data_IF_909837872419
#
_entry.id   IF_909837872419
#
_cell.length_a   1.000
_cell.length_b   1.000
_cell.length_c   1.000
_cell.angle_alpha   90.00
_cell.angle_beta   90.00
_cell.angle_gamma   90.00
#
_symmetry.space_group_name_H-M   'P 1'
#
loop_
_entity.id
_entity.type
_entity.pdbx_description
1 polymer ?
#
# COMPACT_ATOMS: atom_id res chain seq x y z
N UNK A 1 5.35 -12.04 6.82
CA UNK A 1 5.65 -10.54 6.40
C UNK A 1 6.33 -10.49 5.23
N UNK A 2 5.73 -10.00 4.43
CA UNK A 2 6.61 -9.80 2.85
C UNK A 2 8.14 -9.75 3.21
N UNK A 3 9.21 -9.03 3.97
CA UNK A 3 9.70 -8.67 3.68
C UNK A 3 10.64 -9.96 3.99
N UNK A 4 10.26 -11.11 5.15
CA UNK A 4 10.93 -12.31 5.62
C UNK A 4 10.58 -12.85 4.52
N UNK A 5 9.57 -13.28 3.65
CA UNK A 5 9.53 -14.39 2.94
C UNK A 5 10.79 -13.71 1.59
N UNK A 6 11.23 -12.29 1.65
CA UNK A 6 12.32 -12.68 0.73
C UNK A 6 13.55 -12.51 1.20
N UNK A 7 13.98 -12.93 2.20
CA UNK A 7 15.50 -12.51 3.08
C UNK A 7 15.80 -11.01 3.41
N UNK A 8 14.85 -10.02 2.97
CA UNK A 8 15.27 -8.89 3.02
C UNK A 8 15.11 -8.21 4.16
N UNK A 9 16.39 -7.53 4.88
CA UNK A 9 16.57 -6.78 5.93
C UNK A 9 16.05 -5.37 6.34
N UNK A 10 15.95 -4.98 7.00
CA UNK A 10 15.47 -3.62 7.46
C UNK A 10 16.74 -2.41 7.13
N UNK A 11 18.17 -3.25 7.15
CA UNK A 11 19.15 -2.34 7.09
C UNK A 11 18.93 -2.39 5.39
N UNK A 12 18.68 -3.15 4.27
CA UNK A 12 18.56 -3.53 3.25
C UNK A 12 17.79 -1.98 2.75
N UNK A 13 16.21 -2.13 3.50
CA UNK A 13 15.14 -1.25 3.23
C UNK A 13 15.81 0.11 2.92
N UNK A 14 16.29 0.60 4.63
CA UNK A 14 16.78 1.71 4.96
C UNK A 14 18.10 2.53 3.71
N UNK A 15 18.70 1.52 2.98
CA UNK A 15 18.90 1.86 2.25
C UNK A 15 18.74 2.08 1.14
N UNK A 16 17.78 1.37 0.44
CA UNK A 16 17.27 1.63 -0.62
C UNK A 16 15.77 2.96 -0.78
N UNK A 17 14.82 2.69 1.03
CA UNK A 17 14.24 3.90 0.65
C UNK A 17 14.62 5.24 2.12
N UNK A 18 15.68 5.39 2.54
CA UNK A 18 16.20 6.57 3.15
C UNK A 18 15.33 6.26 4.62
N UNK A 19 14.52 5.60 4.76
CA UNK A 19 13.84 5.39 6.42
C UNK A 19 14.25 5.11 7.46
N UNK A 20 14.26 6.21 8.23
CA UNK A 20 14.80 5.50 9.76
C UNK A 20 14.39 3.98 10.49
N UNK A 21 15.34 3.12 10.84
CA UNK A 21 14.74 2.08 11.37
C UNK A 21 13.38 2.07 12.21
N UNK A 22 13.10 3.37 13.01
CA UNK A 22 11.97 3.36 13.92
C UNK A 22 10.95 3.76 12.83
N UNK A 23 10.98 4.31 11.55
CA UNK A 23 10.15 4.11 10.85
C UNK A 23 9.75 3.00 10.43
N UNK A 24 10.43 2.37 9.66
CA UNK A 24 10.63 1.08 9.36
C UNK A 24 9.67 -0.11 10.45
N UNK A 25 10.00 -0.22 11.48
CA UNK A 25 9.30 -0.98 12.70
C UNK A 25 7.82 -0.59 12.87
N UNK A 26 7.01 1.56 12.93
CA UNK A 26 6.08 1.11 12.82
C UNK A 26 5.34 0.80 11.44
N UNK A 27 6.45 0.99 10.38
CA UNK A 27 5.34 0.73 9.26
C UNK A 27 5.15 -0.87 9.11
N UNK A 28 6.00 -2.12 9.95
CA UNK A 28 6.08 -3.19 9.84
C UNK A 28 4.55 -3.52 11.36
N UNK A 29 4.26 -2.55 11.79
CA UNK A 29 3.19 -3.10 12.74
C UNK A 29 1.85 -2.55 12.18
N UNK A 30 1.97 -1.60 11.04
CA UNK A 30 0.93 -0.66 10.58
C UNK A 30 0.15 -0.06 11.58
N UNK A 31 1.67 0.82 11.67
CA UNK A 31 0.84 1.87 12.73
C UNK A 31 0.05 2.87 11.80
N UNK A 32 -1.39 3.62 12.11
CA UNK A 32 -1.52 4.61 11.20
C UNK A 32 -1.17 5.98 11.53
N UNK A 33 -0.10 6.44 12.39
CA UNK A 33 0.84 7.69 12.00
C UNK A 33 1.63 7.84 10.84
N UNK A 34 2.19 6.51 10.48
CA UNK A 34 2.91 6.82 9.63
C UNK A 34 2.31 6.85 7.77
N UNK A 35 2.74 7.80 7.58
CA UNK A 35 2.42 8.34 6.25
C UNK A 35 2.02 7.91 4.77
N UNK A 36 0.86 7.67 4.45
CA UNK A 36 1.24 6.52 3.19
C UNK A 36 2.22 6.63 2.31
N UNK A 37 2.42 7.88 1.92
CA UNK A 37 4.14 7.68 0.96
C UNK A 37 5.16 6.72 1.85
N UNK A 38 5.19 6.60 2.59
CA UNK A 38 6.06 5.55 3.15
C UNK A 38 5.79 4.22 3.32
N UNK A 39 4.62 3.90 3.60
CA UNK A 39 4.19 2.45 2.83
C UNK A 39 4.36 2.02 1.23
N UNK A 40 3.95 3.45 0.48
CA UNK A 40 4.37 3.06 -0.96
C UNK A 40 5.73 2.79 -1.55
N UNK A 41 6.93 3.75 -0.63
CA UNK A 41 8.00 3.58 -0.96
C UNK A 41 8.39 2.14 -0.11
N UNK A 42 7.81 1.65 0.51
CA UNK A 42 8.13 0.62 1.21
C UNK A 42 8.13 -1.19 0.35
N UNK A 43 6.52 -0.69 -0.43
CA UNK A 43 5.85 -1.68 -1.04
C UNK A 43 6.90 -1.26 -2.64
N UNK A 44 7.33 -0.47 -2.88
CA UNK A 44 7.39 -0.27 -4.49
C UNK A 44 9.18 -0.55 -4.22
N UNK A 45 9.77 -0.79 -3.34
CA UNK A 45 11.38 -0.83 -3.28
C UNK A 45 10.70 -3.01 -3.03
N UNK A 46 10.13 -3.40 -2.67
CA UNK A 46 9.78 -5.15 -2.45
C UNK A 46 9.03 -5.57 -3.60
N UNK A 47 8.71 -4.64 -4.64
CA UNK A 47 8.39 -5.14 -5.77
C UNK A 47 6.24 -5.51 -5.90
N UNK A 48 5.92 -4.37 -4.83
CA UNK A 48 4.17 -4.85 -4.80
C UNK A 48 3.85 -4.07 -4.85
N UNK A 49 4.42 -2.91 -5.42
CA UNK A 49 3.86 -1.40 -5.54
C UNK A 49 1.96 -1.47 -6.32
N UNK A 50 2.04 -2.74 -7.29
CA UNK A 50 0.95 -2.53 -8.16
C UNK A 50 -0.25 -3.84 -7.38
N UNK A 51 0.16 -4.38 -6.20
CA UNK A 51 -0.80 -4.67 -5.36
C UNK A 51 -1.82 -3.51 -4.85
N UNK A 52 -1.28 -2.25 -4.71
CA UNK A 52 -2.62 -1.26 -4.08
C UNK A 52 -3.65 -0.94 -5.27
N UNK A 53 -3.54 -1.52 -6.52
CA UNK A 53 -4.24 -1.30 -7.71
C UNK A 53 -5.46 -2.60 -7.27
N UNK A 54 -5.34 -3.40 -6.37
CA UNK A 54 -6.20 -4.52 -6.35
C UNK A 54 -7.34 -3.96 -4.87
N UNK A 55 -6.75 -3.08 -3.97
CA UNK A 55 -7.65 -2.91 -3.30
C UNK A 55 -8.98 -2.33 -3.32
N UNK A 56 -8.75 -2.26 -4.48
CA UNK A 56 -10.43 -1.24 -4.84
C UNK A 56 -11.02 -1.61 -5.98
N UNK A 57 -10.01 -3.11 -6.54
CA UNK A 57 -10.42 -3.37 -8.27
C UNK A 57 -12.20 -3.93 -7.96
N UNK A 58 -12.63 -4.31 -7.16
CA UNK A 58 -13.98 -5.14 -7.06
C UNK A 58 -14.86 -4.13 -6.42
N UNK A 59 -14.78 -2.56 -6.80
CA UNK A 59 -15.56 -1.66 -5.89
C UNK A 59 -17.03 -2.22 -6.72
N UNK A 60 -17.64 -2.98 -6.01
CA UNK A 60 -18.92 -3.77 -6.71
C UNK A 60 -20.30 -2.15 -6.24
N UNK A 61 -20.31 -1.69 -4.98
CA UNK A 61 -20.70 -0.64 -4.40
C UNK A 61 -20.55 0.41 -5.16
N UNK A 62 -19.34 1.11 -5.68
CA UNK A 62 -19.45 2.37 -6.64
C UNK A 62 -19.91 1.76 -7.65
N UNK A 63 -19.67 0.38 -8.40
CA UNK A 63 -20.55 0.45 -9.56
C UNK A 63 -21.80 0.28 -9.94
N UNK A 64 -22.84 0.25 -8.47
CA UNK A 64 -24.00 0.20 -8.78
C UNK A 64 -24.71 1.56 -8.70
N UNK A 65 -23.64 2.24 -7.58
CA UNK A 65 -24.25 3.56 -7.77
C UNK A 65 -23.97 4.74 -8.75
N UNK A 66 -23.01 4.06 -9.11
CA UNK A 66 -22.39 4.44 -10.64
C UNK A 66 -23.95 4.66 -11.79
N UNK A 67 -24.23 2.88 -11.84
CA UNK A 67 -25.62 2.33 -12.64
C UNK A 67 -26.52 3.50 -12.33
N UNK A 68 -26.50 3.67 -11.46
CA UNK A 68 -28.34 4.33 -10.57
C UNK A 68 -28.15 5.74 -11.01
N UNK A 69 -26.58 6.68 -10.98
CA UNK A 69 -27.34 7.82 -11.70
C UNK A 69 -26.93 8.11 -13.00
N UNK A 70 -26.71 7.12 -13.39
CA UNK A 70 -26.41 6.95 -15.21
C UNK A 70 -28.00 7.21 -15.89
N UNK A 71 -28.67 6.08 -15.02
CA UNK A 71 -30.34 6.32 -15.07
C UNK A 71 -30.90 7.00 -15.16
N UNK A 72 -30.88 7.97 -13.86
CA UNK A 72 -31.60 8.69 -13.73
C UNK A 72 -31.31 10.44 -14.52
N UNK A 73 -30.26 9.98 -15.20
CA UNK A 73 -30.05 11.29 -16.04
C UNK A 73 -30.31 11.18 -17.62
N UNK A 74 -31.35 9.65 -17.97
CA UNK A 74 -32.70 9.83 -18.94
C UNK A 74 -33.64 10.17 -18.32
#
# INVERSE_FOLDING_TARGET
MAMKRRGITHEMIHSRTGLSKPTLRKISKGDPSVSLGHYVNVLAVLGLLDDLTKVALDDELGRKLQDIQLLNKK
#
